data_IF_188767896573
#
_entry.id   IF_188767896573
#
_cell.length_a   1.000
_cell.length_b   1.000
_cell.length_c   1.000
_cell.angle_alpha   90.00
_cell.angle_beta   90.00
_cell.angle_gamma   90.00
#
_symmetry.space_group_name_H-M   'P 1'
#
loop_
_entity.id
_entity.type
_entity.pdbx_description
1 polymer ?
#
# COMPACT_ATOMS: atom_id res chain seq x y z
N UNK A 1 -24.91 2.21 -43.38
CA UNK A 1 -25.24 2.06 -42.20
C UNK A 1 -24.00 1.07 -42.23
N UNK A 2 -22.87 0.84 -41.27
CA UNK A 2 -21.69 0.72 -41.32
C UNK A 2 -21.65 -0.34 -40.37
N UNK A 3 -22.07 -2.31 -40.58
CA UNK A 3 -21.47 -3.05 -39.72
C UNK A 3 -20.63 -2.84 -39.22
N UNK A 4 -19.90 -2.53 -38.17
CA UNK A 4 -18.67 -2.49 -37.52
C UNK A 4 -18.86 -4.05 -36.99
N UNK A 5 -18.04 -5.05 -37.12
CA UNK A 5 -17.94 -6.62 -36.44
C UNK A 5 -17.68 -6.06 -35.47
N UNK A 6 -18.35 -6.27 -34.40
CA UNK A 6 -18.51 -5.91 -32.96
C UNK A 6 -17.00 -7.43 -32.56
N UNK A 7 -15.78 -7.34 -32.27
CA UNK A 7 -14.97 -8.15 -31.95
C UNK A 7 -15.48 -8.67 -30.65
N UNK A 8 -14.92 -9.69 -30.41
CA UNK A 8 -15.33 -9.88 -29.16
C UNK A 8 -14.24 -10.01 -27.82
N UNK A 9 -13.20 -8.85 -28.35
CA UNK A 9 -11.93 -8.34 -27.41
C UNK A 9 -12.20 -7.11 -27.16
N UNK A 10 -13.18 -6.32 -27.33
CA UNK A 10 -13.87 -5.08 -27.36
C UNK A 10 -14.00 -4.49 -26.12
N UNK A 11 -14.96 -5.38 -25.50
CA UNK A 11 -15.45 -5.39 -23.63
C UNK A 11 -13.82 -5.72 -23.10
N UNK A 12 -12.73 -6.43 -23.36
CA UNK A 12 -11.50 -6.51 -22.45
C UNK A 12 -11.17 -5.44 -22.34
N UNK A 13 -10.36 -4.76 -24.05
CA UNK A 13 -9.95 -3.42 -24.17
C UNK A 13 -10.86 -2.22 -23.14
N UNK A 14 -11.72 -2.12 -23.12
CA UNK A 14 -13.28 -1.05 -22.25
C UNK A 14 -12.57 -1.45 -20.97
N UNK A 15 -12.34 -2.22 -20.42
CA UNK A 15 -12.33 -2.91 -19.03
C UNK A 15 -10.96 -2.23 -18.71
N UNK A 16 -9.70 -2.65 -19.30
CA UNK A 16 -8.18 -2.13 -19.65
C UNK A 16 -8.03 -0.54 -19.30
N UNK A 17 -8.37 0.11 -20.55
CA UNK A 17 -8.19 1.22 -21.08
C UNK A 17 -9.11 1.89 -19.49
N UNK A 18 -10.76 1.11 -19.09
CA UNK A 18 -11.27 1.62 -17.88
C UNK A 18 -10.18 2.54 -16.79
N UNK A 19 -9.86 0.87 -16.40
CA UNK A 19 -8.72 0.67 -15.21
C UNK A 19 -7.73 1.82 -15.54
N UNK A 20 -7.20 2.11 -16.26
CA UNK A 20 -5.87 3.37 -16.80
C UNK A 20 -6.50 4.48 -15.87
N UNK A 21 -7.60 4.78 -16.89
CA UNK A 21 -8.27 5.67 -16.52
C UNK A 21 -8.86 6.36 -15.30
N UNK A 22 -9.10 5.20 -14.51
CA UNK A 22 -9.23 4.69 -12.87
C UNK A 22 -7.88 5.21 -12.18
N UNK A 23 -7.27 4.69 -12.40
CA UNK A 23 -5.66 5.12 -11.71
C UNK A 23 -5.23 6.63 -12.06
N UNK A 24 -5.49 7.27 -12.82
CA UNK A 24 -5.76 9.16 -13.06
C UNK A 24 -6.96 9.70 -11.93
N UNK A 25 -7.41 8.81 -12.22
CA UNK A 25 -9.23 9.61 -11.49
C UNK A 25 -9.18 9.73 -9.72
N UNK A 26 -8.72 8.49 -9.50
CA UNK A 26 -8.76 8.06 -8.10
C UNK A 26 -7.72 9.24 -7.14
N UNK A 27 -6.38 9.81 -7.85
CA UNK A 27 -6.00 11.20 -7.14
C UNK A 27 -6.37 12.32 -7.18
N UNK A 28 -7.55 12.32 -8.16
CA UNK A 28 -8.11 14.10 -7.82
C UNK A 28 -9.17 14.24 -7.24
N UNK A 29 -9.38 15.96 -6.69
CA UNK A 29 -9.83 15.88 -5.36
C UNK A 29 -11.15 15.16 -5.40
N UNK A 30 -12.11 15.08 -6.56
CA UNK A 30 -13.58 14.11 -6.94
C UNK A 30 -13.62 13.44 -6.58
N UNK A 31 -12.09 12.21 -7.16
CA UNK A 31 -11.71 10.82 -6.86
C UNK A 31 -11.47 10.31 -5.78
N UNK A 32 -10.69 10.83 -5.45
CA UNK A 32 -10.41 10.98 -3.56
C UNK A 32 -11.86 10.71 -2.65
N UNK A 33 -12.71 11.71 -3.15
CA UNK A 33 -13.92 11.71 -2.20
C UNK A 33 -15.15 10.65 -2.13
N UNK A 34 -14.88 10.19 -3.89
CA UNK A 34 -15.09 8.72 -4.13
C UNK A 34 -14.93 7.79 -3.63
N UNK A 35 -13.79 7.78 -3.53
CA UNK A 35 -12.68 6.36 -2.47
C UNK A 35 -13.33 6.73 -1.34
N UNK A 36 -13.10 7.88 -0.77
CA UNK A 36 -13.43 7.88 0.76
C UNK A 36 -14.97 7.63 1.05
N UNK A 37 -15.69 7.67 0.20
CA UNK A 37 -17.34 7.31 0.32
C UNK A 37 -16.93 5.49 -0.08
N UNK A 38 -16.32 5.20 -0.74
CA UNK A 38 -16.37 3.70 -1.14
C UNK A 38 -15.37 2.83 0.25
N UNK A 39 -14.83 3.90 0.54
CA UNK A 39 -14.05 2.89 1.53
C UNK A 39 -14.72 3.25 3.27
N UNK A 40 -15.47 4.01 3.30
CA UNK A 40 -16.52 3.63 4.66
C UNK A 40 -17.60 2.86 4.32
N UNK A 41 -17.83 2.77 3.18
CA UNK A 41 -19.07 1.60 3.01
C UNK A 41 -18.33 0.54 3.05
N UNK A 42 -17.32 0.00 3.51
CA UNK A 42 -16.76 -0.96 4.16
C UNK A 42 -16.46 -2.02 2.72
N UNK A 43 -16.82 -1.49 1.38
CA UNK A 43 -16.09 -2.05 0.37
C UNK A 43 -14.71 -2.41 0.03
N UNK A 44 -13.54 -1.56 0.84
CA UNK A 44 -12.27 -1.99 0.45
C UNK A 44 -11.53 -2.34 1.93
N UNK A 45 -12.57 -2.16 3.35
CA UNK A 45 -11.69 -2.37 4.82
C UNK A 45 -12.58 -3.33 5.13
N UNK A 46 -12.18 -4.48 5.34
CA UNK A 46 -12.61 -5.47 6.25
C UNK A 46 -12.04 -5.05 7.92
N UNK A 47 -12.58 -5.46 8.94
CA UNK A 47 -12.36 -5.33 9.87
C UNK A 47 -11.87 -6.83 10.31
N UNK A 48 -10.59 -7.52 10.67
CA UNK A 48 -10.29 -8.21 10.76
C UNK A 48 -9.61 -8.62 9.45
N UNK A 49 -8.51 -7.77 8.64
CA UNK A 49 -7.93 -8.65 7.84
C UNK A 49 -6.12 -9.35 8.08
N UNK A 50 -6.45 -10.50 9.05
CA UNK A 50 -5.20 -11.63 9.07
C UNK A 50 -4.44 -10.97 8.15
N UNK A 51 -3.18 -10.47 8.48
CA UNK A 51 -2.02 -10.90 7.36
C UNK A 51 -1.33 -11.88 7.36
N UNK A 52 -1.94 -12.71 7.08
CA UNK A 52 -2.04 -14.35 5.99
C UNK A 52 -3.57 -15.06 5.73
N UNK A 53 -3.33 -14.59 4.51
CA UNK A 53 -4.49 -15.10 3.78
C UNK A 53 -5.39 -14.40 3.01
N UNK A 54 -5.09 -13.39 2.35
CA UNK A 54 -5.79 -12.01 1.67
C UNK A 54 -6.72 -13.25 0.37
N UNK A 55 -7.63 -13.70 0.56
CA UNK A 55 -8.71 -14.21 0.00
C UNK A 55 -8.84 -13.42 -1.34
N UNK A 56 -7.70 -12.97 -2.59
CA UNK A 56 -8.41 -12.07 -3.87
C UNK A 56 -9.78 -12.41 -3.78
N UNK A 57 -10.60 -11.47 -4.02
CA UNK A 57 -12.14 -11.11 -4.42
C UNK A 57 -11.42 -10.77 -5.74
N UNK A 58 -11.95 -11.46 -6.55
CA UNK A 58 -11.74 -10.94 -8.31
C UNK A 58 -10.17 -10.52 -8.76
N UNK A 59 -9.60 -11.04 -9.57
CA UNK A 59 -8.39 -10.48 -10.48
C UNK A 59 -8.56 -9.29 -10.93
N UNK A 60 -8.61 -7.85 -10.18
CA UNK A 60 -8.46 -6.57 -10.40
C UNK A 60 -6.93 -6.56 -10.28
N UNK A 61 -6.16 -5.42 -11.66
CA UNK A 61 -4.87 -5.32 -11.52
C UNK A 61 -4.39 -4.30 -10.62
N UNK A 62 -3.76 -4.33 -10.11
CA UNK A 62 -2.84 -3.10 -8.89
C UNK A 62 -2.48 -1.51 -9.71
N UNK A 63 -2.65 -2.11 -11.15
CA UNK A 63 -1.97 -0.82 -11.64
C UNK A 63 -3.41 0.29 -12.19
N UNK A 64 -4.35 -0.48 -12.17
CA UNK A 64 -6.01 0.64 -12.30
C UNK A 64 -6.17 1.31 -10.88
N UNK A 65 -5.21 1.13 -9.60
CA UNK A 65 -5.26 2.31 -8.84
C UNK A 65 -3.56 3.37 -8.72
N UNK A 66 -2.67 2.61 -9.19
CA UNK A 66 -1.47 3.13 -9.10
C UNK A 66 -0.50 3.30 -7.38
N UNK A 67 0.44 3.61 -7.68
CA UNK A 67 0.86 3.11 -6.94
C UNK A 67 0.90 4.81 -5.38
N UNK A 68 0.70 5.42 -6.25
CA UNK A 68 0.73 7.00 -5.48
C UNK A 68 -0.75 7.27 -4.89
N UNK A 69 -1.40 6.95 -5.44
CA UNK A 69 -3.21 6.60 -4.50
C UNK A 69 -3.12 6.33 -3.15
N UNK A 70 -2.51 5.44 -2.71
CA UNK A 70 -2.46 5.27 -1.29
C UNK A 70 -1.93 6.85 -0.54
N UNK A 71 -0.36 6.95 -0.75
CA UNK A 71 0.67 7.84 -0.47
C UNK A 71 -0.78 9.00 -0.02
N UNK A 72 -0.95 9.49 -1.32
CA UNK A 72 -2.03 10.77 -1.33
C UNK A 72 -3.13 10.42 -0.78
N UNK A 73 -4.12 9.47 -0.72
CA UNK A 73 -5.24 9.61 0.12
C UNK A 73 -4.73 9.82 1.54
N UNK A 74 -3.79 9.45 1.68
CA UNK A 74 -3.42 9.55 3.52
C UNK A 74 -3.12 10.91 4.14
N UNK A 75 -2.43 11.30 2.70
CA UNK A 75 -1.72 12.57 3.21
C UNK A 75 -2.78 13.65 2.80
N UNK A 76 -4.37 13.40 2.60
CA UNK A 76 -5.24 14.28 2.30
C UNK A 76 -6.38 14.27 3.24
N UNK A 77 -6.18 12.68 3.46
CA UNK A 77 -7.17 12.34 4.64
C UNK A 77 -6.80 11.47 5.97
N UNK A 78 -5.85 12.18 7.07
CA UNK A 78 -5.23 11.78 7.78
C UNK A 78 -5.84 11.07 9.00
N UNK A 79 -7.27 11.62 9.00
CA UNK A 79 -8.33 10.98 10.19
C UNK A 79 -8.89 9.55 10.02
N UNK A 80 -8.31 8.73 8.39
CA UNK A 80 -8.86 7.48 8.28
C UNK A 80 -7.42 6.62 8.31
N UNK A 81 -6.53 7.36 8.76
CA UNK A 81 -5.18 6.33 8.66
C UNK A 81 -5.01 5.46 9.63
N UNK A 82 -4.26 4.21 9.57
CA UNK A 82 -5.22 2.82 10.40
C UNK A 82 -3.81 3.40 11.27
N UNK A 83 -4.33 2.70 12.58
CA UNK A 83 -3.67 2.61 13.95
C UNK A 83 -2.13 1.90 13.38
N UNK A 84 -0.90 2.02 13.48
CA UNK A 84 0.19 1.13 13.43
C UNK A 84 -0.43 -0.01 13.58
N UNK A 85 -0.16 -1.52 13.32
CA UNK A 85 0.01 -2.69 13.69
C UNK A 85 1.18 -3.15 14.80
N UNK A 86 0.52 -3.25 16.02
CA UNK A 86 1.20 -3.32 17.81
C UNK A 86 1.76 -5.40 17.87
N UNK A 87 1.11 -5.51 16.61
CA UNK A 87 1.63 -7.08 16.41
C UNK A 87 2.69 -7.11 15.65
N UNK A 88 3.89 -7.20 16.30
CA UNK A 88 5.06 -8.04 16.31
C UNK A 88 4.94 -9.32 15.60
N UNK A 89 5.10 -9.54 14.04
CA UNK A 89 5.13 -11.57 14.21
C UNK A 89 6.50 -11.98 14.69
N UNK A 90 5.60 -13.11 15.16
CA UNK A 90 6.90 -13.63 15.95
C UNK A 90 6.94 -15.52 15.43
N UNK A 91 7.73 -15.56 14.94
CA UNK A 91 8.78 -16.67 14.21
C UNK A 91 8.49 -18.00 15.03
N UNK A 92 8.00 -18.72 14.33
CA UNK A 92 7.40 -20.60 14.99
C UNK A 92 7.95 -21.30 14.32
N UNK A 93 8.71 -22.69 14.92
CA UNK A 93 8.90 -23.38 13.81
C UNK A 93 8.48 -24.62 14.81
N UNK A 94 7.34 -25.73 14.17
CA UNK A 94 7.00 -26.93 14.59
C UNK A 94 5.70 -25.87 16.20
N UNK A 95 5.52 -24.74 16.39
CA UNK A 95 4.85 -24.27 17.45
C UNK A 95 5.79 -23.68 17.97
N UNK A 96 7.20 -23.85 18.49
CA UNK A 96 8.26 -22.81 19.29
C UNK A 96 8.74 -21.71 18.95
N UNK A 97 8.88 -20.76 19.77
CA UNK A 97 9.95 -19.55 19.29
C UNK A 97 10.86 -19.81 19.14
N UNK A 98 11.51 -18.70 17.79
CA UNK A 98 13.11 -18.82 17.68
C UNK A 98 14.03 -18.34 18.50
N UNK A 99 14.75 -18.74 18.91
CA UNK A 99 15.32 -18.16 20.19
C UNK A 99 16.43 -16.81 19.27
N UNK A 100 16.88 -16.05 20.48
CA UNK A 100 17.31 -14.52 20.01
C UNK A 100 18.51 -14.53 19.66
N UNK A 101 19.14 -15.86 20.00
CA UNK A 101 20.92 -16.16 19.75
C UNK A 101 20.93 -16.93 18.58
N UNK A 102 20.15 -17.19 17.68
CA UNK A 102 20.88 -17.57 16.55
C UNK A 102 21.00 -16.61 15.29
N UNK A 103 21.81 -16.95 14.41
CA UNK A 103 22.72 -16.07 13.59
C UNK A 103 21.69 -16.06 12.52
N UNK A 104 20.21 -16.56 12.20
CA UNK A 104 18.92 -15.97 11.06
C UNK A 104 18.43 -14.86 11.77
N UNK A 105 18.40 -14.27 13.16
CA UNK A 105 17.92 -13.03 13.54
C UNK A 105 19.06 -12.50 13.66
N UNK A 106 20.06 -12.29 13.93
CA UNK A 106 20.92 -11.18 13.95
C UNK A 106 20.80 -10.55 12.28
N UNK A 107 20.92 -11.33 11.01
CA UNK A 107 20.44 -10.59 9.81
C UNK A 107 19.29 -9.87 9.86
N UNK A 108 18.34 -10.20 10.69
CA UNK A 108 16.63 -9.17 10.65
C UNK A 108 17.18 -8.06 11.69
N UNK A 109 17.82 -8.64 12.48
CA UNK A 109 18.37 -7.12 13.65
C UNK A 109 19.75 -5.73 13.19
N UNK A 110 20.22 -6.84 12.49
CA UNK A 110 21.22 -5.60 11.41
C UNK A 110 19.98 -4.59 10.39
N UNK A 111 19.59 -5.10 9.62
CA UNK A 111 18.74 -4.46 8.60
C UNK A 111 17.34 -3.95 9.28
N UNK A 112 17.24 -3.89 10.54
CA UNK A 112 16.48 -3.00 11.57
C UNK A 112 17.27 -1.98 11.98
N UNK A 113 18.49 -2.31 12.13
CA UNK A 113 19.45 -0.96 12.48
C UNK A 113 19.86 0.04 11.35
N UNK A 114 19.82 -0.40 10.20
CA UNK A 114 20.44 0.20 9.02
C UNK A 114 19.56 1.16 8.67
N UNK A 115 17.96 0.74 8.83
CA UNK A 115 16.90 1.69 8.80
C UNK A 115 16.98 3.46 9.73
N UNK A 116 17.25 2.99 11.04
CA UNK A 116 16.98 3.80 12.02
C UNK A 116 18.58 4.92 11.94
N UNK A 117 19.68 4.21 11.52
CA UNK A 117 21.20 4.74 11.23
C UNK A 117 20.95 6.05 10.00
N UNK A 118 20.39 5.47 8.77
CA UNK A 118 20.17 6.32 7.64
C UNK A 118 18.92 7.29 7.98
N UNK A 119 17.86 7.03 8.80
CA UNK A 119 17.46 8.68 9.25
C UNK A 119 17.88 9.05 10.11
N UNK A 120 18.80 9.18 11.04
CA UNK A 120 19.75 9.62 11.97
C UNK A 120 20.62 10.48 11.32
N UNK A 121 21.48 10.19 10.25
CA UNK A 121 22.30 10.41 9.22
C UNK A 121 21.42 12.06 7.99
N UNK A 122 20.22 11.50 7.61
CA UNK A 122 20.03 12.72 7.34
C UNK A 122 19.37 13.48 8.22
N UNK A 123 19.25 13.64 9.01
CA UNK A 123 18.47 14.50 10.02
C UNK A 123 19.98 15.58 10.66
N UNK A 124 21.19 14.51 10.99
CA UNK A 124 22.45 15.36 10.99
C UNK A 124 22.88 16.15 9.73
N UNK A 125 22.76 15.78 8.98
CA UNK A 125 23.07 16.58 7.15
C UNK A 125 22.28 17.84 6.84
N UNK A 126 20.60 17.49 7.84
CA UNK A 126 19.62 18.93 7.84
C UNK A 126 20.20 19.73 8.60
N UNK A 127 20.63 19.40 9.99
CA UNK A 127 20.73 20.50 11.10
C UNK A 127 22.07 21.34 10.93
N UNK A 128 22.96 20.25 9.92
CA UNK A 128 24.64 21.07 9.67
C UNK A 128 24.32 21.94 8.71
N UNK A 129 22.96 21.85 7.98
CA UNK A 129 22.86 22.90 6.88
C UNK A 129 21.88 24.13 7.52
N UNK A 130 21.54 23.94 8.82
CA UNK A 130 20.81 25.13 9.42
C UNK A 130 21.97 26.14 9.85
N UNK A 131 22.75 25.56 11.17
CA UNK A 131 24.06 26.46 11.64
C UNK A 131 24.69 26.85 10.71
N UNK A 132 24.50 26.77 9.59
CA UNK A 132 25.55 27.66 8.50
C UNK A 132 25.12 29.08 8.02
N UNK A 133 23.97 29.18 8.56
CA UNK A 133 23.87 30.41 7.73
C UNK A 133 23.15 31.87 8.70
#
# INVERSE_FOLDING_TARGET
MVDIPYDDDVPAYAAELYGLIHARYIITSHGLDAMVSALCRGNYRQPGCSRVGFRSRSVVDGAYFGTTFPHLFFLTYKDLEPAPSTLLYVPRVFGYKIHNKSENRRRLAILAKEDDDEEKAQQLQQQVSVDAN
#
